data_IF_288355588900
#
_entry.id   IF_288355588900
#
_cell.length_a   1.000
_cell.length_b   1.000
_cell.length_c   1.000
_cell.angle_alpha   90.00
_cell.angle_beta   90.00
_cell.angle_gamma   90.00
#
_symmetry.space_group_name_H-M   'P 1'
#
loop_
_entity.id
_entity.type
_entity.pdbx_description
1 polymer ?
#
# COMPACT_ATOMS: atom_id res chain seq x y z
N UNK A 1 -11.77 0.97 20.04
CA UNK A 1 -10.75 -0.29 20.83
C UNK A 1 -9.57 -0.60 19.54
N UNK A 2 -8.22 0.96 20.12
CA UNK A 2 -6.93 0.75 19.10
C UNK A 2 -5.99 0.12 20.43
N UNK A 3 -5.58 -1.42 20.19
CA UNK A 3 -4.68 -2.01 20.76
C UNK A 3 -3.53 -2.00 20.58
N UNK A 4 -3.48 -1.18 19.73
CA UNK A 4 -1.49 -1.11 18.76
C UNK A 4 -1.13 0.34 20.00
N UNK A 5 -1.84 1.43 20.56
CA UNK A 5 -2.44 2.55 21.03
C UNK A 5 -2.30 1.98 21.99
N UNK A 6 -3.34 0.80 22.78
CA UNK A 6 -3.44 0.35 23.91
C UNK A 6 -5.13 1.53 24.27
N UNK A 7 -5.25 2.05 23.57
CA UNK A 7 -6.77 2.68 23.88
C UNK A 7 -7.77 2.58 23.09
N UNK A 8 -8.98 2.06 24.57
CA UNK A 8 -10.47 2.02 24.43
C UNK A 8 -11.05 3.24 24.52
N UNK A 9 -12.30 3.29 23.24
CA UNK A 9 -13.21 5.09 23.17
C UNK A 9 -13.92 4.25 23.13
N UNK A 10 -14.69 4.43 24.02
CA UNK A 10 -17.13 4.46 23.82
C UNK A 10 -17.41 5.08 25.04
N UNK A 11 -18.92 5.31 24.44
CA UNK A 11 -19.40 6.36 25.46
C UNK A 11 -20.38 4.82 26.53
N UNK A 12 -20.98 5.44 27.36
CA UNK A 12 -22.00 6.75 27.90
C UNK A 12 -21.64 7.09 29.69
N UNK A 13 -19.97 6.85 29.81
CA UNK A 13 -19.51 7.24 31.38
C UNK A 13 -17.99 7.45 30.41
N UNK A 14 -17.34 8.65 30.06
CA UNK A 14 -16.13 8.39 29.71
C UNK A 14 -14.71 8.08 30.28
N UNK A 15 -14.50 6.85 30.54
CA UNK A 15 -13.29 7.08 30.84
C UNK A 15 -12.59 6.31 29.51
N UNK A 16 -10.99 7.20 29.87
CA UNK A 16 -9.79 6.47 28.60
C UNK A 16 -9.36 5.36 29.28
N UNK A 17 -10.07 4.11 28.73
CA UNK A 17 -9.50 3.00 29.06
C UNK A 17 -8.06 2.45 28.34
N UNK A 18 -7.17 2.74 29.00
CA UNK A 18 -5.98 2.27 28.38
C UNK A 18 -5.69 0.56 28.79
N UNK A 19 -5.50 0.17 27.68
CA UNK A 19 -4.96 -1.70 27.82
C UNK A 19 -3.81 -1.95 27.21
N UNK A 20 -3.12 -2.18 27.83
CA UNK A 20 -1.44 -2.10 27.31
C UNK A 20 -1.19 -4.16 27.73
N UNK A 21 -0.85 -4.38 26.59
CA UNK A 21 -0.26 -5.88 26.45
C UNK A 21 -0.82 -6.89 26.10
N UNK A 22 -0.87 -8.07 25.07
CA UNK A 22 -1.63 -9.27 25.34
C UNK A 22 -2.49 -9.73 25.64
N UNK A 23 -3.67 -8.67 24.37
CA UNK A 23 -5.12 -8.88 24.58
C UNK A 23 -5.80 -9.80 23.33
N UNK A 24 -5.67 -10.91 23.59
CA UNK A 24 -6.00 -11.72 22.34
C UNK A 24 -6.82 -12.29 22.45
N UNK A 25 -7.97 -11.23 23.24
CA UNK A 25 -9.66 -10.79 22.62
C UNK A 25 -9.98 -9.75 23.12
N UNK A 26 -11.19 -8.81 22.25
CA UNK A 26 -11.77 -7.78 22.02
C UNK A 26 -13.14 -7.51 21.69
N UNK A 27 -14.00 -7.49 22.67
CA UNK A 27 -14.94 -7.01 22.32
C UNK A 27 -15.78 -5.96 22.42
N UNK A 28 -16.51 -5.37 21.24
CA UNK A 28 -17.15 -3.99 20.97
C UNK A 28 -18.46 -4.15 21.57
N UNK A 29 -19.29 -2.79 21.55
CA UNK A 29 -20.22 -2.74 21.99
C UNK A 29 -21.82 -2.63 21.28
N UNK A 30 -22.72 -2.37 21.73
CA UNK A 30 -23.58 -2.71 20.39
C UNK A 30 -24.11 -1.68 19.85
N UNK A 31 -22.86 -0.44 19.65
CA UNK A 31 -22.63 0.36 19.23
C UNK A 31 -21.57 0.23 17.68
N UNK A 32 -21.62 1.22 16.62
CA UNK A 32 -20.46 1.24 15.87
C UNK A 32 -18.86 1.39 16.78
N UNK A 33 -18.20 0.64 16.58
CA UNK A 33 -16.62 0.24 17.02
C UNK A 33 -15.73 0.56 16.07
N UNK A 34 -14.84 0.60 16.48
CA UNK A 34 -13.21 0.47 15.85
C UNK A 34 -12.58 -0.68 16.52
N UNK A 35 -11.86 -1.41 15.85
CA UNK A 35 -11.14 -2.76 16.72
C UNK A 35 -10.06 -2.77 15.75
N UNK A 36 -8.76 -2.50 16.93
CA UNK A 36 -7.44 -3.24 16.18
C UNK A 36 -6.84 -3.75 16.86
N UNK A 37 -6.22 -5.10 16.35
CA UNK A 37 -5.19 -6.43 17.24
C UNK A 37 -4.04 -5.77 17.61
N UNK A 38 -3.18 -6.51 18.62
CA UNK A 38 -2.37 -6.28 18.78
C UNK A 38 -1.15 -6.95 17.58
N UNK A 39 0.28 -7.15 17.99
CA UNK A 39 1.04 -7.56 17.00
C UNK A 39 1.00 -9.39 16.92
N UNK A 40 0.00 -9.78 18.02
CA UNK A 40 -0.62 -11.47 18.63
C UNK A 40 -1.26 -11.73 17.38
N UNK A 41 -2.10 -12.93 18.21
CA UNK A 41 -2.77 -13.49 17.45
C UNK A 41 -4.09 -13.13 18.53
N UNK A 42 -4.83 -12.38 17.63
CA UNK A 42 -6.24 -11.38 18.84
C UNK A 42 -7.77 -12.47 18.25
N UNK A 43 -8.59 -12.11 18.77
CA UNK A 43 -10.18 -12.71 18.71
C UNK A 43 -10.66 -11.63 18.75
N UNK A 44 -11.43 -10.99 17.71
CA UNK A 44 -12.40 -9.64 17.67
C UNK A 44 -13.81 -10.12 17.43
N UNK A 45 -14.55 -9.30 18.10
CA UNK A 45 -15.64 -9.29 17.81
C UNK A 45 -16.43 -7.99 18.45
N UNK A 46 -17.29 -7.78 17.03
CA UNK A 46 -18.01 -6.38 16.86
C UNK A 46 -19.20 -6.13 17.81
N UNK A 47 -19.98 -7.40 17.64
CA UNK A 47 -21.19 -7.39 18.67
C UNK A 47 -22.62 -6.68 17.63
N UNK A 48 -22.60 -5.34 18.22
CA UNK A 48 -23.73 -4.39 17.42
C UNK A 48 -23.47 -3.70 16.70
N UNK A 49 -24.05 -2.94 16.44
CA UNK A 49 -23.50 -1.62 15.30
C UNK A 49 -22.62 -2.21 14.00
N UNK A 50 -22.52 -0.72 13.17
CA UNK A 50 -21.50 -1.46 11.88
C UNK A 50 -20.06 -0.96 12.84
N UNK A 51 -19.40 -2.06 12.30
CA UNK A 51 -17.82 -1.81 12.95
C UNK A 51 -17.10 -1.61 11.83
N UNK A 52 -15.69 -1.60 12.77
CA UNK A 52 -14.23 -0.96 11.58
C UNK A 52 -13.30 -2.14 12.73
N UNK A 53 -13.19 -3.31 11.81
CA UNK A 53 -12.04 -4.03 11.81
C UNK A 53 -10.86 -3.57 11.45
N UNK A 54 -9.72 -3.27 12.36
CA UNK A 54 -8.58 -2.44 11.71
C UNK A 54 -7.25 -3.68 11.55
N UNK A 55 -6.83 -4.14 10.48
CA UNK A 55 -5.49 -5.09 10.22
C UNK A 55 -4.28 -4.51 9.86
N UNK A 56 -3.04 -4.27 9.83
CA UNK A 56 -2.15 -4.11 9.92
C UNK A 56 -1.22 -4.95 9.41
N UNK A 57 0.12 -5.12 8.79
CA UNK A 57 1.59 -5.76 8.25
C UNK A 57 1.74 -5.84 9.85
N UNK A 58 2.19 -7.14 9.83
CA UNK A 58 3.21 -7.34 11.57
C UNK A 58 1.54 -7.63 12.35
N UNK A 59 0.48 -7.75 12.41
CA UNK A 59 -0.55 -7.95 12.60
C UNK A 59 -0.60 -9.28 13.53
N UNK A 60 0.11 -10.44 12.93
CA UNK A 60 0.22 -11.67 13.13
C UNK A 60 -1.28 -12.24 13.41
N UNK A 61 -1.85 -13.38 13.71
CA UNK A 61 -2.69 -14.54 12.83
C UNK A 61 -4.08 -13.45 13.97
N UNK A 62 -4.81 -13.37 13.19
CA UNK A 62 -5.98 -12.63 13.37
C UNK A 62 -7.60 -13.56 13.76
N UNK A 63 -9.05 -13.04 14.62
CA UNK A 63 -9.43 -13.93 13.87
C UNK A 63 -11.05 -13.02 14.07
N UNK A 64 -11.21 -12.83 13.17
CA UNK A 64 -13.17 -11.82 13.66
C UNK A 64 -14.29 -12.87 13.87
N UNK A 65 -14.96 -12.54 14.75
CA UNK A 65 -15.75 -13.83 14.85
C UNK A 65 -17.46 -13.21 14.64
N UNK A 66 -17.87 -12.19 14.12
CA UNK A 66 -18.93 -11.89 14.03
C UNK A 66 -19.29 -10.96 12.86
N UNK A 67 -18.50 -10.94 11.61
CA UNK A 67 -18.12 -9.93 10.83
C UNK A 67 -19.44 -10.27 9.90
N UNK A 68 -20.43 -8.85 9.89
CA UNK A 68 -21.89 -8.83 10.11
C UNK A 68 -22.04 -7.49 8.57
N UNK A 69 -22.28 -8.03 7.23
CA UNK A 69 -22.66 -7.29 6.25
C UNK A 69 -23.78 -6.61 6.27
N UNK A 70 -24.50 -7.05 7.72
CA UNK A 70 -26.19 -6.64 7.77
C UNK A 70 -25.58 -5.85 8.23
N UNK A 71 -25.51 -5.49 8.90
CA UNK A 71 -24.79 -4.06 10.14
C UNK A 71 -23.92 -3.73 9.44
N UNK A 72 -23.53 -3.85 7.95
CA UNK A 72 -22.50 -2.85 7.86
C UNK A 72 -21.05 -2.65 8.29
N UNK A 73 -20.86 -3.96 8.51
CA UNK A 73 -19.24 -4.01 9.40
C UNK A 73 -18.47 -3.77 8.00
N UNK A 74 -16.86 -3.29 8.44
CA UNK A 74 -15.95 -3.35 7.35
C UNK A 74 -14.84 -3.91 8.25
N UNK A 75 -14.03 -4.35 7.40
CA UNK A 75 -12.47 -4.58 7.83
C UNK A 75 -11.38 -3.79 6.86
N UNK A 76 -10.59 -2.94 7.16
CA UNK A 76 -9.76 -1.81 7.00
C UNK A 76 -8.33 -2.86 7.02
N UNK A 77 -8.19 -2.71 5.76
CA UNK A 77 -6.61 -3.19 5.09
C UNK A 77 -5.81 -1.96 4.52
N UNK A 78 -6.28 -1.02 5.21
CA UNK A 78 -5.36 0.43 4.95
C UNK A 78 -3.77 0.05 5.39
N UNK A 79 -3.54 -0.41 6.34
CA UNK A 79 -2.96 -0.67 7.07
C UNK A 79 -2.00 -2.32 6.07
N UNK A 80 -1.94 -2.61 5.22
CA UNK A 80 -1.84 -3.61 4.95
C UNK A 80 -0.83 -3.43 3.56
N UNK A 81 0.44 -3.84 3.21
CA UNK A 81 1.20 -3.68 2.01
C UNK A 81 0.68 -4.40 1.28
N UNK A 82 0.50 -4.17 0.00
CA UNK A 82 0.08 -5.25 -1.23
C UNK A 82 -1.23 -5.15 -1.37
N UNK A 83 -2.62 -4.72 -0.82
CA UNK A 83 -3.51 -5.05 -0.49
C UNK A 83 -4.31 -3.62 -0.76
N UNK A 84 -4.56 -3.22 -2.10
CA UNK A 84 -5.30 -2.23 -2.51
C UNK A 84 -6.54 -3.06 -2.94
N UNK A 85 -7.05 -3.69 -3.15
CA UNK A 85 -8.36 -4.04 -3.90
C UNK A 85 -9.15 -5.65 -3.43
N UNK A 86 -9.89 -5.59 -3.99
CA UNK A 86 -11.13 -6.48 -3.43
C UNK A 86 -10.07 -7.80 -4.32
N UNK A 87 -9.64 -7.83 -5.67
CA UNK A 87 -9.02 -8.73 -6.38
C UNK A 87 -7.80 -9.59 -5.55
N UNK A 88 -7.00 -8.15 -4.37
CA UNK A 88 -5.55 -8.73 -3.80
C UNK A 88 -5.97 -9.74 -3.05
N UNK A 89 -7.19 -9.15 -1.92
CA UNK A 89 -7.48 -9.97 -1.00
C UNK A 89 -7.98 -11.51 -1.37
N UNK A 90 -8.66 -10.85 -2.95
CA UNK A 90 -9.16 -12.91 -3.28
C UNK A 90 -7.76 -13.73 -3.96
N UNK A 91 -7.11 -12.82 -4.20
CA UNK A 91 -5.55 -13.49 -4.38
C UNK A 91 -4.99 -14.28 -2.96
N UNK A 92 -5.83 -13.69 -2.07
CA UNK A 92 -4.69 -13.97 -0.84
C UNK A 92 -5.78 -15.35 -0.44
N UNK A 93 -6.88 -14.85 0.07
CA UNK A 93 -8.19 -15.73 0.62
C UNK A 93 -8.58 -17.27 0.18
N UNK A 94 -9.11 -18.23 0.83
CA UNK A 94 -9.47 -19.67 1.11
C UNK A 94 -10.62 -19.98 1.69
N UNK A 95 -11.01 -20.06 1.00
CA UNK A 95 -12.27 -20.80 1.97
C UNK A 95 -11.83 -21.78 2.80
N UNK A 96 -12.33 -22.11 4.11
CA UNK A 96 -11.52 -22.77 5.40
C UNK A 96 -13.30 -23.33 5.93
N UNK A 97 -13.77 -24.82 5.24
CA UNK A 97 -14.74 -24.85 6.02
C UNK A 97 -16.29 -23.52 5.94
N UNK A 98 -16.67 -23.55 6.82
CA UNK A 98 -17.53 -22.34 7.22
C UNK A 98 -16.76 -21.12 6.83
N UNK A 99 -15.58 -20.57 7.32
CA UNK A 99 -15.00 -19.28 7.56
C UNK A 99 -13.80 -18.55 6.00
N UNK A 100 -13.28 -17.57 6.22
CA UNK A 100 -12.40 -17.34 4.93
C UNK A 100 -11.65 -16.88 6.04
N UNK A 101 -10.34 -17.62 5.20
CA UNK A 101 -9.08 -17.31 5.70
C UNK A 101 -7.85 -16.62 4.60
N UNK A 102 -7.78 -15.53 5.37
CA UNK A 102 -6.95 -14.49 4.00
C UNK A 102 -5.24 -14.79 4.62
N UNK A 103 -4.26 -14.69 3.82
CA UNK A 103 -2.95 -15.37 4.50
C UNK A 103 -2.55 -14.57 3.68
N UNK A 104 -1.63 -13.33 4.56
CA UNK A 104 -0.53 -12.29 4.23
C UNK A 104 0.83 -12.54 4.62
N UNK A 105 0.76 -13.81 4.24
CA UNK A 105 2.55 -14.25 4.36
C UNK A 105 2.97 -14.31 6.47
N UNK A 106 4.50 -14.74 6.57
CA UNK A 106 5.28 -14.59 7.31
C UNK A 106 4.51 -14.85 8.51
N UNK A 107 3.96 -15.76 8.38
CA UNK A 107 2.62 -15.75 9.69
C UNK A 107 1.44 -14.71 10.33
N UNK A 108 1.67 -13.77 9.08
CA UNK A 108 0.52 -12.90 9.21
C UNK A 108 -1.22 -13.22 8.80
N UNK A 109 -2.35 -13.53 9.55
CA UNK A 109 -3.17 -13.90 8.50
C UNK A 109 -4.41 -13.37 9.23
N UNK A 110 -5.89 -13.48 8.88
CA UNK A 110 -7.38 -12.57 9.34
C UNK A 110 -8.27 -14.04 8.68
N UNK A 111 -8.74 -14.40 10.12
CA UNK A 111 -9.66 -15.16 9.49
C UNK A 111 -11.19 -14.98 10.28
N UNK A 112 -11.96 -14.90 9.28
CA UNK A 112 -13.32 -14.35 9.28
C UNK A 112 -14.44 -15.54 9.74
N UNK A 113 -14.85 -15.59 10.77
CA UNK A 113 -15.84 -16.58 10.75
C UNK A 113 -17.07 -16.93 10.85
N UNK A 114 -17.31 -17.67 9.89
CA UNK A 114 -19.15 -18.13 9.39
C UNK A 114 -18.97 -17.29 8.02
N UNK A 115 -18.10 -16.39 7.24
CA UNK A 115 -17.68 -15.66 6.26
C UNK A 115 -18.02 -16.38 5.18
N UNK A 116 -18.57 -16.46 3.93
CA UNK A 116 -18.23 -17.14 2.47
C UNK A 116 -17.30 -15.96 1.78
N UNK A 117 -16.43 -16.77 1.38
CA UNK A 117 -15.44 -15.94 0.90
C UNK A 117 -16.15 -15.05 -0.62
N UNK A 118 -16.76 -15.72 -1.02
CA UNK A 118 -17.64 -15.48 -2.51
C UNK A 118 -18.53 -14.45 -2.32
N UNK A 119 -19.45 -13.92 -0.99
CA UNK A 119 -20.06 -13.33 -1.07
C UNK A 119 -19.73 -11.81 -0.46
N UNK A 120 -18.16 -11.52 0.00
CA UNK A 120 -17.56 -10.75 0.12
C UNK A 120 -17.51 -9.89 -0.79
N UNK A 121 -17.42 -8.52 -0.58
CA UNK A 121 -17.36 -7.11 -1.91
C UNK A 121 -16.46 -5.81 -1.73
N UNK A 122 -16.33 -5.28 -2.25
CA UNK A 122 -15.07 -4.12 -2.02
C UNK A 122 -15.71 -3.34 -1.29
N UNK A 123 -17.17 -2.91 -1.09
CA UNK A 123 -17.42 -2.41 0.12
C UNK A 123 -17.59 -2.84 1.63
N UNK A 124 -17.11 -4.19 1.98
CA UNK A 124 -16.58 -4.62 2.92
C UNK A 124 -15.47 -4.14 3.77
N UNK A 125 -14.93 -3.57 2.99
CA UNK A 125 -13.26 -3.17 3.14
C UNK A 125 -12.60 -1.69 3.48
N UNK A 126 -11.80 -1.60 3.65
CA UNK A 126 -11.35 0.17 3.37
C UNK A 126 -9.97 -0.50 3.28
N UNK A 127 -9.58 0.20 1.98
CA UNK A 127 -8.12 0.29 1.21
C UNK A 127 -6.72 1.20 1.78
N UNK A 128 -6.25 1.61 1.46
CA UNK A 128 -5.56 2.28 1.11
C UNK A 128 -5.52 3.56 -0.41
N UNK A 129 -6.09 4.50 -0.08
CA UNK A 129 -6.60 5.06 -0.80
C UNK A 129 -5.32 5.69 -1.99
N UNK A 130 -4.16 5.28 -2.13
CA UNK A 130 -3.73 4.98 -3.42
C UNK A 130 -4.02 3.77 -3.87
N UNK A 131 -2.97 3.56 -4.85
CA UNK A 131 -3.67 2.19 -5.95
C UNK A 131 -2.25 1.32 -6.70
N UNK A 132 -2.90 0.43 -7.01
CA UNK A 132 -2.12 -1.07 -7.35
C UNK A 132 -1.87 -1.05 -8.69
N UNK A 133 -1.41 -0.26 -10.04
CA UNK A 133 -1.74 -0.21 -11.06
C UNK A 133 -0.33 -0.91 -11.76
N UNK A 134 -1.04 -2.42 -12.94
CA UNK A 134 -0.19 -3.20 -13.44
C UNK A 134 -0.55 -3.19 -14.77
N UNK A 135 0.57 -2.58 -15.31
CA UNK A 135 0.72 -2.94 -17.06
C UNK A 135 0.54 -4.34 -18.03
N UNK A 136 1.31 -4.20 -19.19
CA UNK A 136 1.15 -5.46 -19.55
C UNK A 136 2.88 -5.58 -20.26
N UNK A 137 2.47 -6.43 -21.46
CA UNK A 137 4.14 -6.52 -21.93
C UNK A 137 4.33 -5.88 -23.43
N UNK A 138 3.49 -4.49 -23.52
CA UNK A 138 3.62 -3.64 -24.54
C UNK A 138 4.11 -2.40 -23.70
N UNK A 139 4.16 -1.38 -24.17
CA UNK A 139 4.61 0.32 -23.72
C UNK A 139 3.09 0.72 -23.23
N UNK A 140 3.39 1.00 -21.83
CA UNK A 140 1.98 1.50 -21.12
C UNK A 140 2.86 3.18 -20.80
N UNK A 141 1.75 3.61 -20.07
CA UNK A 141 1.52 4.87 -19.12
C UNK A 141 0.65 4.81 -17.80
N UNK A 142 1.69 4.63 -16.60
CA UNK A 142 0.80 4.31 -15.75
C UNK A 142 0.74 5.46 -14.52
N UNK A 143 -0.31 6.30 -14.44
CA UNK A 143 -0.46 7.16 -13.42
C UNK A 143 -1.19 6.83 -12.53
N UNK A 144 -0.24 7.65 -10.97
CA UNK A 144 -0.91 7.17 -9.43
C UNK A 144 -2.25 8.10 -9.40
N UNK A 145 -1.92 8.61 -7.71
CA UNK A 145 -2.78 9.54 -7.27
C UNK A 145 -1.91 10.16 -6.54
N UNK A 146 -2.69 11.27 -4.90
CA UNK A 146 -1.91 11.89 -4.36
C UNK A 146 -1.51 10.96 -3.30
N UNK A 147 -1.48 9.36 -3.22
CA UNK A 147 -1.46 8.73 -2.16
C UNK A 147 0.05 7.83 -2.26
N UNK A 148 0.38 7.02 -1.59
CA UNK A 148 1.36 6.00 -1.56
C UNK A 148 0.90 4.99 -2.68
N UNK A 149 1.72 4.88 -3.82
CA UNK A 149 0.57 3.75 -5.13
C UNK A 149 2.19 2.55 -5.46
N UNK A 150 1.18 1.33 -5.81
CA UNK A 150 2.60 0.44 -6.36
C UNK A 150 1.91 0.79 -8.07
N UNK A 151 3.13 1.09 -8.52
CA UNK A 151 2.89 1.05 -10.36
C UNK A 151 3.89 0.06 -11.19
N UNK A 152 3.63 -0.90 -11.54
CA UNK A 152 4.53 -2.09 -11.97
C UNK A 152 3.95 -2.13 -13.66
N UNK A 153 4.84 -1.86 -14.18
CA UNK A 153 5.04 -1.92 -15.95
C UNK A 153 5.22 -3.21 -16.45
N UNK A 154 5.98 -3.77 -16.22
CA UNK A 154 5.93 -5.00 -16.49
C UNK A 154 6.98 -5.58 -17.77
N UNK A 155 6.74 -5.40 -19.14
CA UNK A 155 6.99 -5.21 -20.21
C UNK A 155 7.05 -4.38 -20.96
N UNK A 156 7.91 -3.57 -21.67
CA UNK A 156 7.40 -2.87 -22.52
C UNK A 156 8.41 -1.87 -22.38
N UNK A 157 8.17 -0.10 -22.34
CA UNK A 157 9.05 0.89 -22.45
C UNK A 157 8.29 1.57 -21.79
N UNK A 158 7.82 1.84 -20.51
CA UNK A 158 6.61 2.23 -19.09
C UNK A 158 7.09 3.63 -19.46
N UNK A 159 6.05 4.71 -18.41
CA UNK A 159 6.37 5.66 -18.40
C UNK A 159 5.07 5.36 -17.39
N UNK A 160 6.21 5.65 -16.01
CA UNK A 160 5.40 5.55 -14.57
C UNK A 160 5.64 7.08 -13.83
N UNK A 161 4.47 7.16 -13.64
CA UNK A 161 4.02 8.34 -12.98
C UNK A 161 3.45 8.62 -11.53
N UNK A 162 4.36 8.55 -9.95
CA UNK A 162 3.01 8.50 -8.80
C UNK A 162 2.80 9.26 -8.63
N UNK A 163 2.67 10.28 -8.66
CA UNK A 163 2.27 11.87 -8.74
C UNK A 163 2.77 12.47 -7.16
N UNK A 164 2.40 12.05 -6.19
CA UNK A 164 2.27 12.91 -4.56
C UNK A 164 2.24 11.60 -4.00
N UNK A 165 3.35 11.17 -2.72
CA UNK A 165 2.86 10.10 -2.33
C UNK A 165 3.96 9.36 -1.54
N UNK A 166 4.62 7.98 -1.15
CA UNK A 166 5.52 7.45 -1.02
C UNK A 166 5.72 6.24 -1.89
N UNK A 167 6.31 6.31 -3.45
CA UNK A 167 5.42 5.23 -4.50
C UNK A 167 6.31 4.44 -4.61
N UNK A 168 6.17 3.56 -5.16
CA UNK A 168 7.05 1.86 -5.65
C UNK A 168 6.75 1.87 -7.34
N UNK A 169 7.46 2.66 -7.78
CA UNK A 169 7.79 2.56 -9.18
C UNK A 169 8.72 1.13 -9.96
N UNK A 170 7.86 -0.17 -10.09
CA UNK A 170 8.92 -1.15 -10.92
C UNK A 170 8.42 -0.85 -12.31
N UNK A 171 9.29 -0.52 -13.07
CA UNK A 171 9.58 -0.22 -14.54
C UNK A 171 9.45 -1.60 -15.32
N UNK A 172 9.87 -2.79 -14.94
CA UNK A 172 10.14 -4.09 -15.02
C UNK A 172 10.68 -4.16 -16.46
N UNK A 173 10.62 -4.92 -17.46
CA UNK A 173 11.77 -5.18 -18.53
C UNK A 173 11.55 -4.14 -19.97
N UNK A 174 12.58 -3.52 -20.25
CA UNK A 174 12.93 -2.61 -21.61
C UNK A 174 13.61 -1.68 -21.27
N UNK A 175 12.92 -0.43 -21.03
CA UNK A 175 13.50 0.87 -20.98
C UNK A 175 12.47 1.93 -20.76
N UNK A 176 12.28 1.70 -19.36
CA UNK A 176 11.64 2.27 -18.40
C UNK A 176 11.96 3.66 -17.99
N UNK A 177 10.84 4.47 -18.20
CA UNK A 177 11.30 6.10 -17.27
C UNK A 177 9.99 6.61 -16.22
N UNK A 178 10.39 6.92 -14.72
CA UNK A 178 9.79 7.74 -13.99
C UNK A 178 9.50 9.00 -14.68
N UNK A 179 8.50 9.48 -14.29
CA UNK A 179 8.00 11.26 -14.62
C UNK A 179 8.17 12.25 -13.06
N UNK A 180 8.49 12.80 -13.23
CA UNK A 180 8.26 13.50 -12.42
C UNK A 180 7.96 14.96 -12.53
N UNK A 181 7.25 15.60 -13.86
CA UNK A 181 7.11 17.00 -14.21
C UNK A 181 5.74 17.73 -13.73
N UNK A 182 5.20 17.03 -12.57
CA UNK A 182 4.18 17.35 -11.57
C UNK A 182 5.13 17.38 -10.02
N UNK A 183 6.33 17.34 -9.67
CA UNK A 183 7.21 17.91 -8.42
C UNK A 183 7.06 19.24 -8.36
N UNK A 184 6.22 19.96 -7.12
CA UNK A 184 6.16 21.15 -6.90
C UNK A 184 7.75 21.62 -6.70
N UNK A 185 8.42 21.32 -7.08
CA UNK A 185 9.99 21.33 -6.64
C UNK A 185 10.83 20.86 -7.10
N UNK A 186 12.32 21.73 -6.78
CA UNK A 186 13.61 20.39 -7.49
C UNK A 186 13.52 18.98 -6.49
N UNK A 187 13.54 18.43 -7.48
CA UNK A 187 13.96 16.44 -7.02
C UNK A 187 15.41 15.93 -6.89
N UNK A 188 15.58 15.02 -5.44
CA UNK A 188 16.66 14.75 -5.71
C UNK A 188 16.64 12.81 -6.44
N UNK A 189 16.99 12.99 -7.00
CA UNK A 189 17.49 11.57 -7.57
C UNK A 189 18.50 10.73 -7.73
N UNK A 190 18.32 9.09 -7.00
CA UNK A 190 19.37 8.58 -7.56
C UNK A 190 18.95 7.18 -7.50
N UNK A 191 19.93 6.94 -9.29
CA UNK A 191 19.24 5.77 -9.73
C UNK A 191 19.77 4.56 -9.40
N UNK A 192 21.07 4.64 -8.53
CA UNK A 192 21.69 3.24 -8.28
C UNK A 192 21.16 2.88 -7.38
N UNK A 193 20.72 3.63 -5.73
CA UNK A 193 19.98 3.50 -4.36
C UNK A 193 18.65 2.85 -5.28
N UNK A 194 17.61 3.50 -6.46
CA UNK A 194 17.02 3.38 -7.02
C UNK A 194 15.37 4.27 -5.98
N UNK A 195 16.26 5.70 -5.50
CA UNK A 195 15.18 6.46 -4.92
C UNK A 195 15.09 7.86 -5.50
N UNK A 196 13.56 8.30 -5.17
CA UNK A 196 13.92 9.70 -5.61
C UNK A 196 12.55 10.21 -4.68
N UNK A 197 13.15 11.50 -4.13
CA UNK A 197 12.54 12.66 -3.17
C UNK A 197 12.82 14.25 -3.66
N UNK A 198 11.17 14.54 -3.21
CA UNK A 198 11.12 16.24 -3.91
C UNK A 198 9.98 16.68 -3.20
N UNK A 199 10.17 18.06 -3.29
CA UNK A 199 8.56 18.25 -2.40
C UNK A 199 7.00 17.76 -3.57
N UNK A 200 5.95 17.67 -3.41
CA UNK A 200 5.16 17.20 -3.73
C UNK A 200 4.90 15.71 -4.42
N UNK A 201 6.20 15.40 -4.37
CA UNK A 201 6.48 13.78 -5.26
C UNK A 201 6.53 13.07 -3.53
N UNK A 202 7.58 13.05 -2.51
CA UNK A 202 7.23 12.50 -1.68
C UNK A 202 8.69 11.77 -1.34
N UNK A 203 8.48 10.28 -0.94
CA UNK A 203 9.68 9.31 -1.06
C UNK A 203 9.46 8.08 -1.42
N UNK A 204 10.07 7.84 -3.20
CA UNK A 204 9.66 7.04 -3.77
C UNK A 204 10.81 6.00 -4.23
N UNK A 205 10.28 4.64 -4.00
CA UNK A 205 11.44 3.74 -4.55
C UNK A 205 10.98 3.07 -6.15
N UNK A 206 12.20 3.25 -6.63
CA UNK A 206 12.64 2.66 -8.05
C UNK A 206 13.30 1.52 -8.35
N UNK A 207 12.18 0.95 -9.06
CA UNK A 207 13.27 -0.62 -9.42
C UNK A 207 12.70 -0.79 -11.15
N UNK A 208 14.12 -1.50 -11.60
CA UNK A 208 14.05 -1.72 -13.11
C UNK A 208 13.41 -0.22 -13.92
N UNK A 209 14.34 0.62 -13.47
CA UNK A 209 13.71 2.32 -14.01
C UNK A 209 15.04 2.51 -14.47
N UNK A 210 15.18 2.89 -15.65
CA UNK A 210 16.66 3.26 -16.40
C UNK A 210 16.16 5.07 -17.28
N UNK A 211 15.00 5.24 -16.84
CA UNK A 211 15.00 6.84 -17.31
C UNK A 211 14.27 7.52 -16.10
N UNK A 212 15.04 8.95 -15.94
CA UNK A 212 14.35 9.55 -15.48
C UNK A 212 13.84 11.20 -15.89
N UNK A 213 12.53 11.65 -15.51
CA UNK A 213 12.19 13.04 -16.34
C UNK A 213 12.03 13.40 -15.26
N UNK A 214 12.68 14.66 -14.80
CA UNK A 214 13.03 15.86 -14.00
C UNK A 214 11.86 16.68 -13.56
N UNK A 215 11.86 17.52 -12.55
CA UNK A 215 10.83 18.18 -12.71
C UNK A 215 10.89 19.93 -13.41
N UNK A 216 10.49 21.10 -13.23
CA UNK A 216 11.16 22.25 -14.03
C UNK A 216 11.08 23.21 -13.51
N UNK A 217 11.84 22.32 -11.89
CA UNK A 217 12.91 22.99 -11.03
C UNK A 217 14.86 22.77 -10.85
N UNK A 218 15.29 23.09 -10.27
CA UNK A 218 16.63 22.37 -10.15
C UNK A 218 16.71 21.24 -9.00
N UNK A 219 16.74 20.44 -10.44
CA UNK A 219 16.79 18.75 -9.76
C UNK A 219 18.50 18.62 -9.34
N UNK A 220 18.61 17.42 -8.55
CA UNK A 220 19.73 16.67 -8.82
C UNK A 220 19.77 15.74 -9.05
N UNK A 221 20.95 15.25 -9.70
CA UNK A 221 20.83 13.56 -10.11
C UNK A 221 21.75 12.79 -9.71
N UNK A 222 22.01 12.00 -9.31
CA UNK A 222 22.94 10.91 -9.23
C UNK A 222 22.92 9.07 -9.84
N UNK A 223 23.94 9.38 -10.94
CA UNK A 223 23.73 8.07 -11.47
C UNK A 223 24.92 6.94 -11.32
N UNK A 224 25.98 7.31 -10.51
CA UNK A 224 27.07 6.97 -10.03
C UNK A 224 26.84 5.71 -9.40
N UNK A 225 26.99 4.82 -10.26
CA UNK A 225 27.30 2.87 -10.12
C UNK A 225 25.72 2.65 -10.53
N UNK A 226 25.32 2.93 -11.35
CA UNK A 226 24.16 2.19 -11.64
C UNK A 226 24.31 1.47 -12.74
N UNK A 227 23.47 0.19 -12.84
CA UNK A 227 24.19 -0.88 -13.84
C UNK A 227 23.14 -1.44 -14.37
N UNK A 228 21.84 -0.88 -14.28
CA UNK A 228 20.69 -1.51 -14.97
C UNK A 228 20.91 -1.14 -16.41
N UNK A 229 20.61 -2.09 -17.24
CA UNK A 229 20.90 -2.35 -18.55
C UNK A 229 19.81 -2.78 -19.46
N UNK A 230 19.21 -1.85 -20.33
CA UNK A 230 17.76 -1.81 -20.87
C UNK A 230 18.03 -3.49 -21.73
N UNK A 231 18.80 -4.47 -21.60
CA UNK A 231 19.01 -6.07 -22.85
C UNK A 231 18.89 -5.51 -23.90
N UNK A 232 19.17 -4.29 -24.62
CA UNK A 232 18.55 -3.84 -25.96
C UNK A 232 20.32 -3.37 -26.43
N UNK A 233 20.89 -3.81 -27.06
CA UNK A 233 21.89 -3.36 -27.80
C UNK A 233 21.82 -1.98 -28.41
N UNK A 234 22.75 -0.80 -27.99
CA UNK A 234 22.53 0.94 -28.42
C UNK A 234 21.60 1.82 -27.81
N UNK A 235 21.17 1.38 -26.76
CA UNK A 235 20.76 1.78 -25.59
C UNK A 235 21.47 2.60 -24.58
N UNK A 236 21.77 3.96 -24.76
CA UNK A 236 22.82 4.68 -23.59
C UNK A 236 21.70 3.95 -22.34
N UNK A 237 23.18 3.76 -21.34
CA UNK A 237 22.60 3.65 -20.18
C UNK A 237 22.67 5.05 -18.75
N UNK A 238 21.33 4.87 -18.88
CA UNK A 238 20.44 5.86 -17.62
C UNK A 238 20.41 7.27 -18.96
N UNK A 239 18.96 7.12 -18.89
CA UNK A 239 18.57 9.08 -19.74
C UNK A 239 18.07 9.51 -18.37
N UNK A 240 18.64 10.85 -17.68
CA UNK A 240 18.57 11.56 -17.18
C UNK A 240 17.80 12.59 -17.69
N UNK A 241 16.82 13.44 -17.57
CA UNK A 241 16.50 15.09 -18.80
C UNK A 241 15.50 15.85 -18.09
N UNK A 242 16.30 17.03 -17.28
CA UNK A 242 15.58 18.54 -16.60
C UNK A 242 14.42 19.24 -17.86
N UNK A 243 13.38 19.60 -17.44
CA UNK A 243 12.85 20.12 -17.98
C UNK A 243 12.74 21.50 -17.72
N UNK A 244 13.51 21.98 -16.21
CA UNK A 244 14.02 23.24 -15.84
C UNK A 244 15.12 23.24 -15.20
N UNK A 245 15.58 24.31 -14.69
CA UNK A 245 16.79 24.76 -13.60
C UNK A 245 17.86 24.01 -13.87
N UNK A 246 19.04 24.60 -13.63
CA UNK A 246 20.39 24.09 -13.73
C UNK A 246 20.49 22.59 -12.78
N UNK A 247 20.52 21.74 -13.37
CA UNK A 247 20.25 20.19 -13.42
C UNK A 247 21.95 20.19 -12.28
N UNK A 248 22.28 19.47 -11.57
CA UNK A 248 23.55 18.86 -11.23
C UNK A 248 23.51 17.59 -11.59
N UNK A 249 24.40 17.15 -11.94
CA UNK A 249 24.80 15.95 -12.42
C UNK A 249 26.10 14.95 -11.49
N UNK A 250 26.18 14.19 -10.95
CA UNK A 250 27.54 13.73 -10.08
C UNK A 250 27.46 12.27 -10.80
#
# INVERSE_FOLDING_TARGET
VDLGSGTVSGDASVGHDIITGGVNSVAGSGFSDTLKGSSGADSLLGNGGADTFIYASGGGADFIGDFSQAQADKIDLSGVTGIYTLADVQALASQQGPNTFINFGNGDSLTLQNVTLSNLTAADFVFSPGVHLIGDANPNTLVGTGYADILSGLGGNDVLQGLGGNDHLDGGQGFDRADYGDATGGITANLAVGSVTGPGVGSDVLANVEGILGSNFADTFNAAGFTGSTGLPGVAPAKVSSRGGAATTA
#
